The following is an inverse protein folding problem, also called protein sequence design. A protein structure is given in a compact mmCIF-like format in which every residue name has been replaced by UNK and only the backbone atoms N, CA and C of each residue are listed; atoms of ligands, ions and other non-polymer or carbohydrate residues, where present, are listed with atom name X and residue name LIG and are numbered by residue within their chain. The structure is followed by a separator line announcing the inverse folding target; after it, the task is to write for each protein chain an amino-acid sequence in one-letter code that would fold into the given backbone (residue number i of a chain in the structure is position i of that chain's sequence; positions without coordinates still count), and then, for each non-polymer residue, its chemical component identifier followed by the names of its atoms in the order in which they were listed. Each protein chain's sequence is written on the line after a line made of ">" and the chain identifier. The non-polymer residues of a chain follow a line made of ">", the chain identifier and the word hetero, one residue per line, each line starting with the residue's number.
data_IF_201932556233
#
_entry.id   IF_201932556233
#
_cell.length_a   1.000
_cell.length_b   1.000
_cell.length_c   1.000
_cell.angle_alpha   90.00
_cell.angle_beta   90.00
_cell.angle_gamma   90.00
#
_symmetry.space_group_name_H-M   'P 1'
#
loop_
_entity.id
_entity.type
_entity.pdbx_description
1 polymer ?
#
# COMPACT_ATOMS: atom_id res chain seq x y z
N UNK A 1 46.44 -14.15 22.88
CA UNK A 1 44.77 -14.55 23.04
C UNK A 1 44.47 -13.96 21.85
N UNK A 2 43.75 -15.03 21.18
CA UNK A 2 43.92 -14.49 19.35
C UNK A 2 42.40 -14.64 19.59
N UNK A 3 41.94 -13.25 18.76
CA UNK A 3 40.82 -13.04 17.98
C UNK A 3 39.49 -13.83 18.26
N UNK A 4 38.25 -12.80 18.65
CA UNK A 4 36.85 -13.57 18.86
C UNK A 4 35.56 -12.38 17.74
N UNK A 5 36.49 -11.70 17.39
CA UNK A 5 35.21 -10.38 17.11
C UNK A 5 34.75 -10.35 15.58
N UNK A 6 35.13 -11.83 14.94
CA UNK A 6 34.88 -11.68 13.45
C UNK A 6 33.17 -12.71 13.58
N UNK A 7 32.64 -13.17 14.70
CA UNK A 7 31.65 -14.33 14.43
C UNK A 7 30.45 -13.71 14.34
N UNK A 8 30.08 -12.05 15.40
CA UNK A 8 29.33 -11.40 15.74
C UNK A 8 28.45 -11.07 14.11
N UNK A 9 29.37 -10.64 13.07
CA UNK A 9 28.91 -9.91 11.93
C UNK A 9 28.32 -10.41 10.83
N UNK A 10 28.83 -12.40 10.62
CA UNK A 10 28.23 -12.98 9.82
C UNK A 10 26.67 -13.41 10.00
N UNK A 11 26.55 -13.43 11.42
CA UNK A 11 24.90 -14.08 11.64
C UNK A 11 24.10 -12.61 11.14
N UNK A 12 24.16 -11.63 11.38
CA UNK A 12 23.57 -10.60 11.50
C UNK A 12 23.26 -10.64 9.90
N UNK A 13 24.25 -10.52 8.62
CA UNK A 13 24.15 -10.63 7.64
C UNK A 13 23.11 -11.95 7.25
N UNK A 14 23.47 -13.00 7.52
CA UNK A 14 22.55 -14.36 7.46
C UNK A 14 20.96 -14.18 7.84
N UNK A 15 20.57 -13.24 8.62
CA UNK A 15 19.38 -12.97 8.91
C UNK A 15 18.31 -12.02 8.36
N UNK A 16 19.27 -11.18 7.89
CA UNK A 16 18.92 -9.91 6.74
C UNK A 16 18.11 -11.08 5.54
N UNK A 17 19.49 -11.78 5.06
CA UNK A 17 19.05 -12.34 3.63
C UNK A 17 17.69 -12.89 3.46
N UNK A 18 17.75 -14.03 4.33
CA UNK A 18 16.69 -14.98 4.83
C UNK A 18 15.36 -14.09 4.63
N UNK A 19 15.30 -13.36 5.15
CA UNK A 19 13.79 -12.13 5.20
C UNK A 19 13.32 -11.98 4.07
N UNK A 20 14.47 -11.57 2.87
CA UNK A 20 14.26 -10.61 1.58
C UNK A 20 14.32 -11.97 0.68
N UNK A 21 14.80 -12.95 0.90
CA UNK A 21 14.02 -14.22 0.02
C UNK A 21 12.74 -14.89 0.28
N UNK A 22 12.27 -14.67 1.82
CA UNK A 22 11.28 -15.28 1.80
C UNK A 22 10.09 -14.36 1.08
N UNK A 23 10.51 -13.17 1.24
CA UNK A 23 9.59 -12.17 0.28
C UNK A 23 9.17 -12.49 -1.30
N UNK A 24 10.32 -12.52 -1.56
CA UNK A 24 10.13 -12.83 -2.97
C UNK A 24 9.39 -13.98 -3.11
N UNK A 25 9.81 -15.47 -2.24
CA UNK A 25 9.41 -16.52 -2.56
C UNK A 25 7.79 -16.52 -2.67
N UNK A 26 7.18 -15.55 -1.72
CA UNK A 26 5.55 -15.18 -0.83
C UNK A 26 5.09 -14.81 -1.82
N UNK A 27 5.64 -13.29 -2.12
CA UNK A 27 5.12 -12.98 -4.05
C UNK A 27 5.15 -14.05 -4.94
N UNK A 28 5.73 -14.23 -5.59
CA UNK A 28 5.94 -15.93 -6.58
C UNK A 28 4.78 -17.14 -6.16
N UNK A 29 4.40 -17.30 -4.81
CA UNK A 29 3.55 -18.19 -4.49
C UNK A 29 2.10 -17.68 -4.85
N UNK A 30 2.27 -16.06 -3.88
CA UNK A 30 0.72 -15.52 -4.49
C UNK A 30 0.13 -15.03 -5.78
N UNK A 31 1.60 -15.04 -7.01
CA UNK A 31 1.32 -14.85 -7.91
C UNK A 31 0.63 -16.28 -8.53
N UNK A 32 1.11 -17.44 -8.26
CA UNK A 32 0.62 -18.50 -8.60
C UNK A 32 -0.64 -19.44 -7.88
N UNK A 33 -0.95 -18.52 -7.12
CA UNK A 33 -1.91 -18.39 -5.76
C UNK A 33 -1.92 -19.65 -5.03
N UNK A 34 -0.62 -19.67 -4.56
CA UNK A 34 -0.61 -20.81 -3.38
C UNK A 34 -0.21 -20.26 -2.03
N UNK A 35 -0.51 -20.83 -1.40
CA UNK A 35 -0.35 -20.88 -0.15
C UNK A 35 1.00 -20.31 0.64
N UNK A 36 1.47 -18.81 1.13
CA UNK A 36 2.63 -18.58 1.80
C UNK A 36 3.24 -19.57 3.25
N UNK A 37 2.24 -19.90 3.44
CA UNK A 37 1.87 -20.24 4.97
C UNK A 37 2.36 -19.18 6.40
N UNK A 38 1.91 -17.50 5.81
CA UNK A 38 1.61 -16.91 7.05
C UNK A 38 0.72 -17.09 7.93
N UNK A 39 0.49 -16.86 9.09
CA UNK A 39 -0.44 -17.11 10.30
C UNK A 39 -1.50 -16.35 9.64
N UNK A 40 -2.87 -17.18 9.78
CA UNK A 40 -4.59 -16.86 9.54
C UNK A 40 -4.66 -16.12 10.60
N UNK A 41 -4.05 -15.57 11.97
CA UNK A 41 -4.52 -14.56 12.61
C UNK A 41 -3.99 -13.44 12.49
N UNK A 42 -4.71 -12.85 11.87
CA UNK A 42 -4.62 -11.34 11.54
C UNK A 42 -4.80 -10.58 12.58
N UNK A 43 -3.67 -9.44 13.26
CA UNK A 43 -4.19 -8.62 14.24
C UNK A 43 -4.76 -7.44 13.68
N UNK A 44 -5.87 -7.40 14.71
CA UNK A 44 -6.76 -6.03 14.33
C UNK A 44 -6.31 -4.83 15.07
N UNK A 45 -6.50 -3.75 14.79
CA UNK A 45 -6.27 -2.21 15.25
C UNK A 45 -7.80 -1.88 16.24
N UNK A 46 -7.29 -1.99 17.42
CA UNK A 46 -8.42 -1.31 18.66
C UNK A 46 -9.00 -0.39 18.40
N UNK A 47 -10.24 -0.31 18.03
CA UNK A 47 -10.60 1.16 17.53
C UNK A 47 -11.46 2.01 18.77
N UNK A 48 -11.26 1.22 19.98
CA UNK A 48 -11.52 2.55 21.47
C UNK A 48 -10.61 2.35 22.04
N UNK A 49 -11.13 3.09 23.28
CA UNK A 49 -10.00 3.50 24.52
C UNK A 49 -9.43 4.83 24.43
N UNK A 50 -8.34 5.19 25.45
CA UNK A 50 -8.46 6.64 25.78
C UNK A 50 -7.67 7.05 24.23
N UNK A 51 -7.07 6.69 23.28
CA UNK A 51 -6.69 7.19 22.67
C UNK A 51 -7.88 7.79 21.52
N UNK A 52 -8.99 6.85 21.52
CA UNK A 52 -10.05 7.17 20.39
C UNK A 52 -10.84 8.44 21.35
N UNK A 53 -11.24 7.92 22.33
CA UNK A 53 -11.80 9.09 23.40
C UNK A 53 -11.59 10.63 23.52
N UNK A 54 -10.01 10.34 23.10
CA UNK A 54 -8.90 11.96 22.90
C UNK A 54 -9.35 12.64 21.51
N UNK A 55 -9.24 11.42 20.68
CA UNK A 55 -9.95 11.63 19.26
C UNK A 55 -11.41 12.84 19.02
N UNK A 56 -12.07 12.14 20.01
CA UNK A 56 -13.33 12.56 19.67
C UNK A 56 -13.56 13.46 20.45
N UNK A 57 -12.89 13.68 21.57
CA UNK A 57 -12.86 15.15 22.23
C UNK A 57 -12.51 15.77 21.57
N UNK A 58 -11.48 16.24 21.10
CA UNK A 58 -10.51 16.85 19.97
C UNK A 58 -11.48 17.55 18.62
N UNK A 59 -12.61 16.39 18.21
CA UNK A 59 -13.19 17.07 17.02
C UNK A 59 -14.24 17.82 17.58
N UNK A 60 -15.03 17.44 18.94
CA UNK A 60 -15.61 18.47 19.49
C UNK A 60 -15.13 20.59 19.35
N UNK A 61 -13.57 20.57 19.01
CA UNK A 61 -13.06 21.82 19.30
C UNK A 61 -13.32 22.61 17.86
N UNK A 62 -13.56 21.36 16.23
CA UNK A 62 -13.29 21.81 15.23
C UNK A 62 -14.51 22.75 14.91
N UNK A 63 -14.81 23.68 14.39
CA UNK A 63 -15.39 24.42 13.20
C UNK A 63 -15.79 24.32 12.09
N UNK A 64 -16.65 24.00 12.10
CA UNK A 64 -17.27 23.46 10.37
C UNK A 64 -18.47 24.48 9.81
N UNK A 65 -18.43 24.31 8.47
CA UNK A 65 -19.37 25.69 8.16
C UNK A 65 -20.90 24.53 7.93
N UNK A 66 -22.08 25.52 7.93
CA UNK A 66 -23.12 24.66 8.06
C UNK A 66 -23.50 23.93 7.46
N UNK A 67 -23.94 22.52 7.80
CA UNK A 67 -24.63 21.17 7.13
C UNK A 67 -23.48 20.43 6.92
N UNK A 68 -22.20 20.25 8.07
CA UNK A 68 -21.28 19.75 7.73
C UNK A 68 -21.31 19.19 9.20
N UNK A 69 -20.63 17.75 8.49
CA UNK A 69 -20.59 17.03 10.27
C UNK A 69 -19.24 16.56 10.42
N UNK A 70 -18.61 16.15 11.41
CA UNK A 70 -17.31 15.32 11.37
C UNK A 70 -17.57 14.19 12.37
N UNK A 71 -16.85 13.32 12.50
CA UNK A 71 -17.15 12.21 13.44
C UNK A 71 -15.86 11.33 13.42
N UNK A 72 -15.55 10.35 14.28
CA UNK A 72 -14.36 8.95 14.07
C UNK A 72 -14.88 8.33 13.41
N UNK A 73 -14.41 8.06 12.49
CA UNK A 73 -14.98 6.97 11.54
C UNK A 73 -13.71 5.38 11.97
N UNK A 74 -12.81 5.42 11.82
CA UNK A 74 -11.82 4.50 11.78
C UNK A 74 -10.17 5.64 12.71
N UNK A 75 -9.95 4.33 13.69
CA UNK A 75 -8.59 4.58 14.02
C UNK A 75 -7.56 3.91 12.89
N UNK A 76 -6.79 4.01 12.44
CA UNK A 76 -6.02 3.59 11.19
C UNK A 76 -4.32 4.18 11.41
N UNK A 77 -3.31 2.98 11.83
CA UNK A 77 -1.76 3.32 12.21
C UNK A 77 -1.41 4.19 10.54
N UNK A 78 -0.71 5.25 10.79
CA UNK A 78 0.32 6.15 9.69
C UNK A 78 -0.55 6.18 8.65
N UNK A 79 -2.25 6.47 8.50
CA UNK A 79 -2.94 6.70 7.12
C UNK A 79 -2.59 7.74 6.67
N UNK A 80 -2.70 7.44 4.89
CA UNK A 80 -2.35 8.62 4.11
C UNK A 80 -2.98 8.70 2.88
N UNK A 81 -3.64 7.66 2.30
CA UNK A 81 -5.07 7.32 1.45
C UNK A 81 -5.95 6.72 1.45
N UNK A 82 -7.15 7.04 0.81
CA UNK A 82 -7.94 6.12 1.37
C UNK A 82 -8.98 5.34 -0.06
N UNK A 83 -9.48 4.27 -0.29
CA UNK A 83 -9.85 4.09 -1.58
C UNK A 83 -11.07 3.32 -0.87
N UNK A 84 -12.32 3.95 -1.12
CA UNK A 84 -13.38 3.31 -1.03
C UNK A 84 -13.85 2.53 -1.71
N UNK A 85 -14.01 0.83 -1.60
CA UNK A 85 -14.40 -0.19 -2.18
C UNK A 85 -15.27 -0.10 -2.91
N UNK A 86 -15.69 -0.59 -4.65
CA UNK A 86 -16.86 -0.37 -5.00
C UNK A 86 -17.90 -0.52 -4.71
N UNK A 87 -17.81 -1.64 -4.09
CA UNK A 87 -18.75 -2.89 -4.30
C UNK A 87 -19.46 -3.52 -2.75
N UNK A 88 -18.46 -2.71 -1.77
CA UNK A 88 -18.66 -3.49 -0.24
C UNK A 88 -18.60 -2.06 0.64
N UNK A 89 -18.74 -2.18 1.86
CA UNK A 89 -18.95 -1.13 2.51
C UNK A 89 -17.34 -1.29 3.16
N UNK A 90 -15.80 -1.17 2.47
CA UNK A 90 -15.32 -1.23 2.79
C UNK A 90 -13.82 0.21 2.24
N UNK A 91 -12.83 0.11 3.13
CA UNK A 91 -11.69 1.13 2.58
C UNK A 91 -11.14 -0.08 2.97
N UNK A 92 -9.89 0.57 1.66
CA UNK A 92 -8.20 0.77 1.63
C UNK A 92 -7.49 1.77 2.04
N UNK A 93 -6.80 1.76 2.95
CA UNK A 93 -5.91 3.04 3.68
C UNK A 93 -4.53 2.42 3.47
N UNK A 94 -3.77 3.50 2.12
CA UNK A 94 -2.62 3.37 2.64
C UNK A 94 -1.66 4.13 3.63
N UNK A 95 -0.73 3.63 3.62
CA UNK A 95 0.21 4.32 4.60
C UNK A 95 1.95 4.82 4.28
N UNK A 96 2.36 5.36 5.28
CA UNK A 96 3.78 5.93 5.01
C UNK A 96 5.14 4.97 5.00
N UNK A 97 4.75 4.03 5.74
CA UNK A 97 5.32 2.92 6.53
C UNK A 97 5.16 1.95 5.69
N UNK A 98 4.74 0.20 6.21
CA UNK A 98 4.73 -1.08 5.28
C UNK A 98 3.92 -1.74 5.36
N UNK A 99 2.48 -1.10 5.42
CA UNK A 99 1.07 -1.90 5.79
C UNK A 99 0.11 -0.72 5.04
N UNK A 100 -0.60 -1.45 3.97
CA UNK A 100 -2.15 -1.20 3.49
C UNK A 100 -3.39 -1.86 4.56
N UNK A 101 -3.98 -1.36 5.24
CA UNK A 101 -4.94 -1.47 6.48
C UNK A 101 -6.31 -1.93 5.29
N UNK A 102 -7.11 -2.49 5.64
CA UNK A 102 -8.54 -3.44 5.22
C UNK A 102 -9.04 -2.55 6.46
N UNK A 103 -9.99 -1.91 6.03
CA UNK A 103 -11.36 -1.14 6.89
C UNK A 103 -12.64 -1.56 6.54
N UNK A 104 -13.03 -2.32 7.54
CA UNK A 104 -14.79 -2.80 7.10
C UNK A 104 -15.93 -2.10 7.73
N UNK A 105 -17.02 -1.89 7.69
CA UNK A 105 -18.03 -1.66 8.15
C UNK A 105 -19.07 -2.84 7.92
N UNK A 106 -19.38 -3.16 8.76
CA UNK A 106 -20.33 -5.06 8.86
C UNK A 106 -21.88 -4.35 8.62
N UNK A 107 -21.96 -3.58 9.59
CA UNK A 107 -23.24 -3.57 10.09
C UNK A 107 -23.80 -2.17 9.38
N UNK A 108 -23.29 -1.39 8.75
CA UNK A 108 -23.64 -0.30 7.48
C UNK A 108 -23.93 0.97 8.65
N UNK A 109 -23.26 1.38 9.87
CA UNK A 109 -23.40 2.23 10.54
C UNK A 109 -22.66 3.66 10.48
N UNK A 110 -21.81 3.84 9.16
CA UNK A 110 -20.32 4.13 8.81
C UNK A 110 -19.66 4.81 10.05
N UNK A 111 -19.09 3.92 10.55
CA UNK A 111 -18.24 3.40 11.64
C UNK A 111 -17.19 1.78 11.17
N UNK A 112 -16.23 1.96 11.46
CA UNK A 112 -15.70 0.95 11.42
C UNK A 112 -15.67 0.10 12.43
N UNK A 113 -16.17 -1.13 12.39
CA UNK A 113 -16.13 -2.07 13.41
C UNK A 113 -14.57 -3.34 13.28
N UNK A 114 -14.02 -2.99 12.34
CA UNK A 114 -12.58 -4.04 12.22
C UNK A 114 -11.65 -2.96 11.28
N UNK A 115 -10.49 -3.14 11.79
CA UNK A 115 -8.87 -2.79 11.01
C UNK A 115 -8.03 -3.75 10.75
N UNK A 116 -8.06 -4.41 9.70
CA UNK A 116 -6.67 -4.87 9.91
C UNK A 116 -5.42 -5.18 8.51
N UNK A 117 -4.66 -5.59 8.93
CA UNK A 117 -3.88 -5.80 7.90
C UNK A 117 -3.97 -6.12 6.22
N UNK A 118 -3.86 -5.72 5.20
CA UNK A 118 -4.46 -6.46 3.97
C UNK A 118 -2.80 -6.89 3.47
N UNK A 119 -3.12 -7.93 3.34
CA UNK A 119 -2.14 -9.22 2.81
C UNK A 119 -0.38 -9.22 3.50
N UNK A 120 -0.52 -9.54 4.46
CA UNK A 120 0.45 -9.37 5.72
C UNK A 120 1.52 -10.41 5.25
N UNK A 121 0.87 -11.33 4.41
CA UNK A 121 2.62 -12.01 3.79
C UNK A 121 3.52 -11.06 2.58
N UNK A 122 2.94 -10.36 2.25
CA UNK A 122 3.85 -8.96 1.55
C UNK A 122 4.29 -8.68 2.40
N UNK A 123 5.27 -7.74 1.97
CA UNK A 123 6.24 -6.58 2.41
C UNK A 123 5.90 -5.89 1.21
N UNK A 124 5.26 -4.34 1.99
CA UNK A 124 4.94 -3.57 1.70
C UNK A 124 6.21 -2.18 2.08
N UNK A 125 6.26 -1.51 0.83
CA UNK A 125 7.22 -0.38 1.37
C UNK A 125 6.57 1.34 0.84
N UNK A 126 6.43 1.78 1.74
CA UNK A 126 5.80 3.13 1.68
C UNK A 126 4.37 2.79 0.62
N UNK A 127 3.40 2.01 0.88
CA UNK A 127 2.19 1.72 0.05
C UNK A 127 1.38 2.58 0.12
N UNK A 128 1.76 4.12 -0.45
CA UNK A 128 0.84 5.52 0.07
C UNK A 128 0.06 5.54 -1.11
N UNK A 129 -0.20 5.02 -2.42
CA UNK A 129 -1.00 5.50 -3.54
C UNK A 129 -1.82 4.24 -4.06
N UNK A 130 -3.11 4.11 -3.57
CA UNK A 130 -4.51 3.14 -2.95
C UNK A 130 -5.12 3.71 -4.23
N UNK A 131 -6.01 3.24 -5.18
CA UNK A 131 -7.11 3.36 -5.34
C UNK A 131 -7.27 1.51 -6.82
N UNK A 132 -9.32 2.29 -6.65
CA UNK A 132 -9.44 1.56 -7.61
C UNK A 132 -9.91 1.27 -9.07
N UNK A 133 -9.65 0.55 -9.30
CA UNK A 133 -9.68 0.58 -11.02
C UNK A 133 -11.32 0.70 -11.41
N UNK A 134 -11.95 0.76 -12.57
CA UNK A 134 -13.14 0.87 -13.06
C UNK A 134 -13.74 -0.46 -12.97
N UNK A 135 -13.10 -1.48 -13.21
CA UNK A 135 -13.22 -3.41 -13.31
C UNK A 135 -13.06 -3.47 -12.07
N UNK A 136 -13.05 -2.76 -10.45
CA UNK A 136 -12.85 -3.75 -9.83
C UNK A 136 -11.73 -3.83 -8.89
N UNK A 137 -10.42 -3.78 -9.65
CA UNK A 137 -9.06 -4.35 -9.05
C UNK A 137 -8.36 -3.08 -8.27
N UNK A 138 -7.78 -3.62 -6.97
CA UNK A 138 -7.18 -2.57 -6.01
C UNK A 138 -5.77 -2.54 -6.37
N UNK A 139 -5.79 -0.95 -7.04
CA UNK A 139 -4.22 -0.51 -7.32
C UNK A 139 -3.51 -0.19 -6.01
N UNK A 140 -2.08 -0.56 -5.67
CA UNK A 140 -1.57 -0.45 -4.58
C UNK A 140 -0.04 0.14 -5.63
N UNK A 141 0.26 1.82 -5.45
CA UNK A 141 1.30 2.01 -5.69
C UNK A 141 2.48 1.88 -4.59
N UNK A 142 3.39 1.44 -4.63
CA UNK A 142 4.98 1.91 -3.52
C UNK A 142 5.64 2.79 -4.23
N UNK A 143 6.80 2.92 -2.95
CA UNK A 143 7.50 3.65 -3.35
C UNK A 143 8.34 3.55 -4.90
N UNK A 144 8.79 2.61 -5.35
CA UNK A 144 8.92 1.81 -6.63
C UNK A 144 8.81 0.63 -7.13
N UNK A 145 7.42 0.37 -6.78
CA UNK A 145 6.64 -1.07 -7.43
C UNK A 145 5.28 -0.54 -7.55
N UNK A 146 4.24 -1.16 -8.39
CA UNK A 146 3.01 -1.13 -8.38
C UNK A 146 2.36 -2.22 -8.17
N UNK A 147 1.47 -2.48 -7.79
CA UNK A 147 0.65 -4.02 -7.37
C UNK A 147 -0.53 -3.70 -7.94
N UNK A 148 -1.10 -4.59 -8.43
CA UNK A 148 -2.70 -5.08 -8.84
C UNK A 148 -3.24 -6.06 -7.84
N UNK A 149 -4.33 -6.00 -6.89
CA UNK A 149 -5.09 -6.80 -6.10
C UNK A 149 -6.61 -7.11 -6.79
N UNK A 150 -6.20 -8.10 -7.78
CA UNK A 150 -7.96 -8.69 -7.96
C UNK A 150 -8.61 -9.27 -6.80
N UNK A 151 -10.01 -8.58 -6.76
CA UNK A 151 -11.01 -9.29 -5.71
C UNK A 151 -10.29 -9.09 -4.53
N UNK A 152 -9.63 -8.11 -4.33
CA UNK A 152 -9.46 -7.49 -2.83
C UNK A 152 -10.63 -7.67 -2.08
N UNK A 153 -11.85 -6.96 -2.90
CA UNK A 153 -12.95 -6.93 -1.24
C UNK A 153 -13.23 -8.67 -0.82
N UNK A 154 -12.76 -9.53 -1.84
CA UNK A 154 -12.92 -11.09 -1.12
C UNK A 154 -11.60 -11.80 -0.53
N UNK A 155 -10.66 -11.10 -0.76
CA UNK A 155 -9.46 -12.04 0.01
C UNK A 155 -9.14 -11.40 1.16
N UNK A 156 -9.64 -10.30 1.50
CA UNK A 156 -9.18 -9.74 2.36
C UNK A 156 -9.14 -10.10 4.08
N UNK A 157 -9.74 -11.40 4.17
CA UNK A 157 -9.65 -11.82 5.49
C UNK A 157 -8.67 -12.75 5.89
N UNK A 158 -8.02 -12.99 4.32
CA UNK A 158 -6.49 -14.06 4.56
C UNK A 158 -5.59 -13.18 4.33
N UNK A 159 -4.15 -14.20 4.69
CA UNK A 159 -3.23 -13.66 5.06
C UNK A 159 -2.38 -13.25 3.67
N UNK A 160 -3.16 -14.19 2.32
CA UNK A 160 -2.60 -14.72 1.02
C UNK A 160 -3.80 -14.12 0.05
N UNK A 161 -3.32 -13.19 -0.69
CA UNK A 161 -3.89 -12.44 -1.61
C UNK A 161 -2.99 -12.33 -3.18
N UNK A 162 -4.62 -13.00 -4.06
CA UNK A 162 -3.85 -12.82 -4.93
C UNK A 162 -3.17 -11.58 -5.91
N UNK A 163 -2.17 -11.22 -6.15
CA UNK A 163 -1.00 -10.43 -6.87
C UNK A 163 -0.48 -10.31 -8.27
N UNK A 164 -0.74 -9.46 -8.93
CA UNK A 164 -0.05 -9.27 -9.85
C UNK A 164 1.00 -8.23 -10.04
N UNK A 165 1.86 -8.00 -10.18
CA UNK A 165 3.10 -6.97 -10.28
C UNK A 165 2.77 -6.55 -12.04
N UNK A 166 2.61 -4.99 -11.71
CA UNK A 166 2.09 -4.52 -12.47
C UNK A 166 3.57 -3.45 -13.49
N UNK A 167 4.18 -3.31 -12.64
CA UNK A 167 5.43 -2.29 -12.02
C UNK A 167 6.63 -3.38 -11.19
N UNK A 168 7.50 -4.16 -11.68
CA UNK A 168 8.28 -4.80 -10.64
C UNK A 168 8.91 -3.90 -9.51
N UNK A 169 9.50 -4.28 -8.72
CA UNK A 169 10.43 -3.20 -7.54
C UNK A 169 11.23 -2.88 -8.46
N UNK A 170 11.74 -1.70 -8.38
CA UNK A 170 12.68 -0.81 -9.13
C UNK A 170 12.25 -0.22 -10.68
N UNK A 171 11.03 -0.71 -11.04
CA UNK A 171 10.34 -0.66 -12.09
C UNK A 171 9.63 1.08 -12.54
N UNK A 172 9.81 1.59 -11.77
CA UNK A 172 9.10 3.08 -11.86
C UNK A 172 10.14 4.54 -11.78
N UNK A 173 11.54 4.00 -11.11
CA UNK A 173 11.93 4.97 -10.95
C UNK A 173 13.86 4.15 -11.05
N UNK A 174 14.87 4.85 -11.82
CA UNK A 174 15.92 3.93 -11.53
C UNK A 174 16.40 3.72 -9.87
N UNK A 175 16.65 2.84 -9.79
CA UNK A 175 16.95 2.61 -8.54
C UNK A 175 18.41 3.62 -7.66
N UNK A 176 19.34 3.86 -8.52
CA UNK A 176 20.09 5.10 -8.45
C UNK A 176 19.46 6.60 -8.22
N UNK A 177 18.41 6.90 -8.54
CA UNK A 177 17.45 7.23 -8.45
C UNK A 177 16.28 7.67 -7.91
N UNK A 178 16.10 6.63 -6.77
CA UNK A 178 15.28 6.40 -5.89
C UNK A 178 15.53 7.62 -4.73
N UNK A 179 14.61 8.14 -4.16
CA UNK A 179 14.70 9.07 -3.23
C UNK A 179 13.64 8.69 -1.67
N UNK A 180 15.37 8.62 -0.45
CA UNK A 180 14.33 8.04 0.68
C UNK A 180 13.31 9.26 0.98
N UNK A 181 13.16 10.57 0.79
CA UNK A 181 12.37 11.54 1.21
C UNK A 181 11.34 12.24 0.22
N UNK A 182 11.13 11.49 -0.91
CA UNK A 182 10.25 11.66 -2.09
C UNK A 182 9.46 10.40 -2.65
N UNK A 183 9.44 9.29 -1.74
CA UNK A 183 9.20 7.78 -2.43
C UNK A 183 7.51 7.89 -2.50
N UNK A 184 6.85 8.94 -2.20
CA UNK A 184 5.04 8.99 -1.85
C UNK A 184 4.45 9.18 -3.65
N UNK A 185 3.71 8.04 -3.42
CA UNK A 185 3.28 7.68 -4.84
C UNK A 185 1.29 8.58 -4.87
N UNK A 186 1.10 8.83 -5.99
CA UNK A 186 -0.71 9.44 -5.60
C UNK A 186 -0.87 8.42 -6.90
N UNK A 187 -2.02 7.54 -6.35
CA UNK A 187 -2.88 6.66 -7.35
C UNK A 187 -3.76 7.22 -7.99
N UNK A 188 -4.34 7.15 -8.71
CA UNK A 188 -5.86 7.87 -9.56
C UNK A 188 -6.90 7.68 -10.79
N UNK A 189 -7.59 6.84 -10.74
CA UNK A 189 -8.56 6.62 -12.07
C UNK A 189 -9.04 7.50 -12.94
N UNK A 190 -8.98 7.67 -14.19
CA UNK A 190 -9.58 8.82 -14.69
C UNK A 190 -11.07 8.31 -14.68
N UNK A 191 -11.90 9.27 -15.09
CA UNK A 191 -13.15 9.18 -15.67
C UNK A 191 -13.39 8.89 -17.06
N UNK A 192 -12.27 9.09 -18.13
CA UNK A 192 -12.37 8.51 -19.50
C UNK A 192 -10.92 7.31 -19.97
N UNK A 193 -10.22 6.88 -18.85
CA UNK A 193 -9.40 6.12 -18.82
C UNK A 193 -9.82 4.59 -18.09
N UNK A 194 -9.78 3.73 -18.25
CA UNK A 194 -10.03 2.44 -17.38
C UNK A 194 -8.99 1.85 -16.17
N UNK A 195 -7.82 3.10 -16.64
CA UNK A 195 -6.69 2.48 -15.91
C UNK A 195 -6.18 3.63 -14.99
N UNK A 196 -5.15 3.24 -13.77
CA UNK A 196 -4.76 3.76 -13.19
C UNK A 196 -3.41 4.51 -13.18
N UNK A 197 -3.50 5.68 -12.99
CA UNK A 197 -2.45 6.78 -12.94
C UNK A 197 -1.89 7.11 -11.82
N UNK A 198 -0.50 6.14 -11.70
CA UNK A 198 0.58 6.82 -10.53
C UNK A 198 1.54 7.82 -10.73
N UNK A 199 1.25 8.57 -10.05
CA UNK A 199 2.21 9.54 -9.75
C UNK A 199 3.05 9.92 -8.67
N UNK A 200 4.48 10.24 -9.37
CA UNK A 200 5.72 10.63 -8.62
C UNK A 200 5.71 11.99 -7.62
N UNK A 201 5.82 12.27 -6.30
CA UNK A 201 6.07 13.41 -6.08
C UNK A 201 7.62 14.24 -6.47
N UNK A 202 7.50 15.33 -6.91
CA UNK A 202 8.53 15.47 -7.60
C UNK A 202 10.27 14.99 -6.74
N UNK A 203 10.76 14.26 -6.92
CA UNK A 203 12.48 14.39 -6.62
C UNK A 203 13.41 15.06 -7.78
N UNK A 204 14.00 16.19 -7.27
CA UNK A 204 15.35 16.78 -7.35
C UNK A 204 16.33 16.02 -6.75
N UNK A 205 16.73 15.43 -8.18
CA UNK A 205 17.85 14.86 -8.14
C UNK A 205 19.18 15.75 -8.78
N UNK A 206 20.37 16.10 -8.50
CA UNK A 206 21.07 17.59 -9.13
C UNK A 206 21.98 17.27 -10.32
N UNK A 207 21.13 18.05 -10.98
CA UNK A 207 21.46 18.30 -12.28
C UNK A 207 20.72 19.82 -12.65
N UNK A 208 21.38 21.08 -12.06
CA UNK A 208 20.81 22.66 -12.06
C UNK A 208 21.24 22.75 -13.35
N UNK A 209 20.05 22.77 -14.36
CA UNK A 209 19.97 23.50 -15.76
C UNK A 209 18.73 22.94 -16.40
N UNK A 210 17.81 22.12 -15.89
CA UNK A 210 16.67 22.17 -16.40
C UNK A 210 15.69 21.03 -14.73
N UNK A 211 14.50 22.11 -14.59
CA UNK A 211 14.16 21.44 -13.59
C UNK A 211 12.77 20.38 -14.14
N UNK A 212 13.09 19.51 -14.58
CA UNK A 212 12.31 18.71 -15.07
C UNK A 212 12.08 17.95 -13.76
N UNK A 213 10.55 18.74 -13.39
CA UNK A 213 9.56 17.61 -12.29
C UNK A 213 9.21 16.92 -13.96
N UNK A 214 9.95 15.67 -13.66
CA UNK A 214 9.85 14.62 -14.38
C UNK A 214 7.87 14.78 -14.44
N UNK A 215 7.86 14.98 -16.12
CA UNK A 215 6.33 15.03 -16.56
C UNK A 215 5.62 14.39 -16.28
N UNK A 216 4.62 13.99 -15.34
CA UNK A 216 4.04 12.97 -14.34
C UNK A 216 4.07 11.95 -14.97
N UNK A 217 4.64 10.90 -15.00
CA UNK A 217 4.76 9.63 -15.63
C UNK A 217 3.89 9.05 -15.64
N UNK A 218 2.73 8.93 -16.44
CA UNK A 218 1.39 8.98 -16.55
C UNK A 218 1.53 7.25 -17.25
N UNK A 219 1.73 6.27 -16.40
CA UNK A 219 1.99 5.34 -16.59
C UNK A 219 0.34 4.59 -17.29
N UNK A 220 0.18 4.06 -18.14
CA UNK A 220 -0.99 3.56 -18.73
C UNK A 220 -0.52 1.96 -18.76
N UNK A 221 -1.23 1.72 -17.54
CA UNK A 221 -1.21 -0.25 -17.53
C UNK A 221 -2.75 -0.17 -18.42
N UNK A 222 -2.46 -0.35 -19.85
CA UNK A 222 -3.49 -1.24 -20.50
C UNK A 222 -3.66 -2.67 -20.58
N UNK A 223 -4.78 -3.59 -20.41
CA UNK A 223 -5.15 -4.64 -20.85
C UNK A 223 -5.21 -4.95 -22.39
N UNK A 224 -3.99 -5.39 -22.87
CA UNK A 224 -3.91 -6.33 -23.99
C UNK A 224 -4.48 -7.53 -23.73
N UNK A 225 -5.41 -8.16 -24.51
CA UNK A 225 -6.01 -9.39 -24.53
C UNK A 225 -4.71 -10.24 -24.96
N UNK A 226 -4.43 -10.86 -24.27
CA UNK A 226 -3.90 -12.04 -24.40
C UNK A 226 -2.17 -11.44 -23.91
N UNK A 227 -1.27 -11.88 -23.24
CA UNK A 227 -0.18 -11.78 -23.36
C UNK A 227 0.93 -10.84 -22.95
N UNK A 228 1.50 -11.15 -21.76
CA UNK A 228 2.32 -10.42 -21.42
C UNK A 228 2.07 -8.44 -21.21
N UNK A 229 1.75 -7.51 -20.14
CA UNK A 229 1.96 -6.68 -19.36
C UNK A 229 3.18 -6.20 -19.91
N UNK A 230 3.76 -5.11 -20.85
CA UNK A 230 4.40 -4.41 -21.40
C UNK A 230 4.02 -2.54 -20.57
N UNK A 231 4.55 -1.92 -19.67
CA UNK A 231 4.58 -0.66 -19.54
C UNK A 231 5.68 -0.23 -20.11
N UNK A 232 5.95 0.68 -21.37
CA UNK A 232 6.36 1.42 -21.87
C UNK A 232 6.52 2.60 -21.29
#
# INVERSE_FOLDING_TARGET
>A
MKKTTGIVALLAAMAAAGTAVAQTQNLEKLKQFRVSGTDLNIPVVPQAGKNADAIRDNLKRIKLPPGFKVELYAIVPDARHIAVAPSTNMLFVGTRKTTVWAVTDRNGDMVADEVKPFAPSLKFQVPNGVCWTKDGFLIVAEHNRVLNFPAAEFFYEGPDVAVIEVVPQGGLVPVEEESFNHGARTCRVGARAPVASVRTACSTSRSASRSTCSRPARWRCTRSSASAASCA
#
